data_IF_896869535570
#
_entry.id   IF_896869535570
#
_cell.length_a   1.000
_cell.length_b   1.000
_cell.length_c   1.000
_cell.angle_alpha   90.00
_cell.angle_beta   90.00
_cell.angle_gamma   90.00
#
_symmetry.space_group_name_H-M   'P 1'
#
loop_
_entity.id
_entity.type
_entity.pdbx_description
1 polymer ?
#
# COMPACT_ATOMS: atom_id res chain seq x y z
N UNK A 1 13.67 38.30 33.18
CA UNK A 1 14.45 36.88 33.56
C UNK A 1 12.99 36.17 33.05
N UNK A 2 11.74 36.92 32.88
CA UNK A 2 10.96 35.87 32.55
C UNK A 2 10.41 35.62 31.00
N UNK A 3 10.65 36.68 30.46
CA UNK A 3 10.83 36.78 28.93
C UNK A 3 11.95 36.33 28.07
N UNK A 4 12.98 35.98 28.67
CA UNK A 4 14.16 35.47 28.29
C UNK A 4 13.84 33.66 28.65
N UNK A 5 12.86 33.01 29.44
CA UNK A 5 12.33 31.81 29.97
C UNK A 5 11.89 31.55 28.19
N UNK A 6 10.79 32.33 28.29
CA UNK A 6 9.47 32.36 27.18
C UNK A 6 10.39 32.10 25.74
N UNK A 7 11.86 32.94 25.62
CA UNK A 7 12.62 32.87 24.43
C UNK A 7 13.30 31.34 24.20
N UNK A 8 13.88 31.01 25.43
CA UNK A 8 13.97 29.51 25.26
C UNK A 8 13.91 28.30 25.03
N UNK A 9 12.00 28.45 25.36
CA UNK A 9 11.34 27.07 25.37
C UNK A 9 10.96 27.61 23.72
N UNK A 10 10.78 28.44 23.23
CA UNK A 10 10.15 28.82 21.57
C UNK A 10 11.80 28.29 20.95
N UNK A 11 12.75 28.70 21.39
CA UNK A 11 14.06 28.22 20.58
C UNK A 11 13.85 26.70 20.85
N UNK A 12 13.62 25.56 21.99
CA UNK A 12 13.70 24.80 22.08
C UNK A 12 13.38 23.38 21.45
N UNK A 13 11.61 24.54 20.85
CA UNK A 13 10.27 23.38 20.08
C UNK A 13 10.96 23.85 18.34
N UNK A 14 11.88 24.40 17.74
CA UNK A 14 12.04 24.80 16.46
C UNK A 14 13.19 23.32 16.51
N UNK A 15 13.76 22.70 17.80
CA UNK A 15 14.73 21.50 17.13
C UNK A 15 14.13 19.89 16.96
N UNK A 16 12.63 19.76 16.73
CA UNK A 16 12.03 18.66 17.49
C UNK A 16 11.32 18.62 15.79
N UNK A 17 12.13 19.05 14.89
CA UNK A 17 11.17 19.00 13.86
C UNK A 17 11.72 17.57 12.58
N UNK A 18 12.35 16.54 13.10
CA UNK A 18 12.65 15.39 12.48
C UNK A 18 12.95 14.48 13.40
N UNK A 19 11.84 14.01 13.97
CA UNK A 19 12.19 12.73 14.82
C UNK A 19 10.97 11.68 14.08
N UNK A 20 11.30 9.97 14.18
CA UNK A 20 10.72 9.55 13.42
C UNK A 20 9.00 8.65 14.47
N UNK A 21 8.93 9.28 15.21
CA UNK A 21 7.77 9.22 16.41
C UNK A 21 6.77 10.34 15.40
N UNK A 22 7.42 11.14 14.74
CA UNK A 22 6.32 12.48 14.06
C UNK A 22 5.65 11.97 12.84
N UNK A 23 7.02 11.23 11.96
CA UNK A 23 6.00 10.61 10.21
C UNK A 23 5.16 9.95 10.70
N UNK A 24 5.00 9.09 11.76
CA UNK A 24 3.14 8.75 11.49
C UNK A 24 2.46 9.51 12.21
N UNK A 25 2.42 10.73 12.32
CA UNK A 25 1.40 11.38 12.32
C UNK A 25 0.04 11.66 11.06
N UNK A 26 1.22 11.61 9.94
CA UNK A 26 0.46 11.24 8.83
C UNK A 26 1.27 10.32 8.08
N UNK A 27 0.25 9.40 8.50
CA UNK A 27 0.89 8.08 8.39
C UNK A 27 1.04 7.54 6.74
N UNK A 28 2.23 7.18 6.31
CA UNK A 28 2.78 6.85 4.44
C UNK A 28 2.62 5.27 5.40
N UNK A 29 1.51 4.51 4.43
CA UNK A 29 1.41 3.29 4.59
C UNK A 29 0.52 2.81 2.73
N UNK A 30 0.61 1.58 2.84
CA UNK A 30 0.32 1.09 1.28
C UNK A 30 -1.39 1.13 1.41
N UNK A 31 -1.96 1.01 0.90
CA UNK A 31 -3.66 1.81 0.54
C UNK A 31 -4.18 0.23 -0.73
N UNK A 32 -4.87 -0.42 -0.19
CA UNK A 32 -5.63 -0.85 -1.15
C UNK A 32 -6.93 0.30 -1.48
N UNK A 33 -7.63 0.33 -2.70
CA UNK A 33 -8.57 0.83 -3.00
C UNK A 33 -9.70 0.45 -2.52
N UNK A 34 -10.85 1.28 -2.90
CA UNK A 34 -12.31 0.57 -2.01
C UNK A 34 -12.99 0.59 -3.96
N UNK A 35 -12.56 -0.78 -3.89
CA UNK A 35 -13.45 -1.27 -5.47
C UNK A 35 -14.51 -2.16 -5.53
N UNK A 36 -15.39 -2.20 -5.72
CA UNK A 36 -16.20 -2.87 -6.03
C UNK A 36 -16.43 -3.60 -7.59
N UNK A 37 -16.09 -5.10 -7.56
CA UNK A 37 -15.93 -5.61 -8.41
C UNK A 37 -17.27 -6.23 -9.26
N UNK A 38 -17.25 -5.79 -10.35
CA UNK A 38 -18.40 -6.09 -11.25
C UNK A 38 -18.83 -7.85 -11.76
N UNK A 39 -20.18 -7.99 -11.75
CA UNK A 39 -20.72 -9.17 -11.59
C UNK A 39 -19.69 -10.18 -12.77
N UNK A 40 -19.38 -11.62 -12.42
CA UNK A 40 -19.24 -11.99 -13.41
C UNK A 40 -20.20 -13.31 -13.99
N UNK A 41 -19.46 -14.02 -14.96
CA UNK A 41 -20.61 -14.61 -15.86
C UNK A 41 -19.58 -16.19 -15.62
N UNK A 42 -20.50 -17.50 -15.06
CA UNK A 42 -19.69 -18.49 -14.85
C UNK A 42 -19.42 -18.71 -16.57
N UNK A 43 -18.06 -19.00 -17.00
CA UNK A 43 -17.42 -20.03 -18.19
C UNK A 43 -17.36 -18.43 -18.99
N UNK A 44 -17.39 -17.50 -18.67
CA UNK A 44 -17.07 -16.35 -19.51
C UNK A 44 -15.50 -15.47 -18.60
N UNK A 45 -14.92 -14.49 -19.92
CA UNK A 45 -13.58 -14.48 -18.98
C UNK A 45 -14.10 -12.65 -18.41
N UNK A 46 -13.08 -12.85 -17.67
CA UNK A 46 -13.86 -11.98 -16.50
C UNK A 46 -12.46 -11.08 -16.26
N UNK A 47 -12.03 -9.68 -16.25
CA UNK A 47 -10.72 -9.34 -16.21
C UNK A 47 -11.20 -8.14 -15.07
N UNK A 48 -10.53 -7.80 -14.20
CA UNK A 48 -10.84 -6.32 -13.03
C UNK A 48 -9.43 -6.06 -13.04
N UNK A 49 -8.83 -4.97 -12.23
CA UNK A 49 -7.85 -4.60 -12.23
C UNK A 49 -7.86 -3.41 -10.79
N UNK A 50 -6.84 -3.15 -10.27
CA UNK A 50 -6.92 -2.59 -8.67
C UNK A 50 -5.51 -1.67 -8.84
N UNK A 51 -5.61 -0.98 -8.46
CA UNK A 51 -4.52 0.35 -8.43
C UNK A 51 -4.27 0.44 -7.18
N UNK A 52 -2.74 0.09 -6.60
CA UNK A 52 -2.50 0.40 -4.93
C UNK A 52 -1.39 1.88 -4.77
N UNK A 53 -1.59 2.32 -3.77
CA UNK A 53 -0.54 3.30 -3.63
C UNK A 53 -0.36 3.27 -2.06
N UNK A 54 1.23 3.82 -2.32
CA UNK A 54 1.31 4.59 -0.42
C UNK A 54 1.14 5.98 -0.69
N UNK A 55 0.00 6.06 0.57
CA UNK A 55 -1.13 7.32 0.92
C UNK A 55 0.21 8.72 0.97
N UNK A 56 -0.24 9.63 1.04
CA UNK A 56 0.30 10.80 1.17
C UNK A 56 1.87 10.94 0.74
N UNK A 57 2.61 10.04 0.21
CA UNK A 57 3.53 9.73 -0.57
C UNK A 57 3.87 10.52 -2.09
N UNK A 58 4.55 11.40 -2.13
CA UNK A 58 4.92 11.84 -3.78
C UNK A 58 5.49 10.71 -4.65
N UNK A 59 6.33 10.33 -3.80
CA UNK A 59 7.44 9.29 -4.40
C UNK A 59 6.40 7.50 -4.49
N UNK A 60 5.56 7.63 -4.59
CA UNK A 60 4.80 6.09 -4.71
C UNK A 60 5.06 5.56 -6.51
N UNK A 61 5.53 5.96 -6.76
CA UNK A 61 6.44 5.41 -7.99
C UNK A 61 7.68 4.07 -7.67
N UNK A 62 8.96 4.74 -6.36
CA UNK A 62 9.87 3.80 -6.27
C UNK A 62 9.53 3.00 -5.07
N UNK A 63 8.47 2.66 -4.81
CA UNK A 63 8.13 1.32 -4.15
C UNK A 63 8.02 -0.13 -5.03
N UNK A 64 8.62 -1.07 -4.60
CA UNK A 64 8.15 -2.41 -5.08
C UNK A 64 7.39 -2.59 -4.18
N UNK A 65 5.99 -3.30 -5.64
CA UNK A 65 4.92 -3.67 -4.87
C UNK A 65 4.59 -5.48 -4.46
N UNK A 66 4.30 -5.92 -3.99
CA UNK A 66 4.29 -7.17 -3.56
C UNK A 66 2.44 -7.66 -3.81
N UNK A 67 1.62 -8.34 -4.24
CA UNK A 67 0.67 -8.86 -3.93
C UNK A 67 0.49 -10.20 -4.07
N UNK A 68 -0.67 -10.57 -2.84
CA UNK A 68 -1.17 -11.81 -2.84
C UNK A 68 -2.43 -11.90 -2.27
N UNK A 69 -3.03 -13.04 -3.34
CA UNK A 69 -4.50 -13.03 -3.25
C UNK A 69 -4.94 -14.56 -3.55
N UNK A 70 -5.99 -14.65 -2.33
CA UNK A 70 -6.51 -15.93 -1.81
C UNK A 70 -8.11 -15.74 -1.91
N UNK A 71 -8.72 -16.93 -2.23
CA UNK A 71 -10.63 -16.92 -2.21
C UNK A 71 -10.65 -16.72 -3.37
N UNK A 72 -9.83 -16.48 -4.65
CA UNK A 72 -10.26 -16.78 -6.10
C UNK A 72 -11.38 -17.66 -6.23
N UNK A 73 -12.04 -18.23 -7.42
CA UNK A 73 -12.78 -18.90 -7.83
C UNK A 73 -12.38 -19.72 -8.70
N UNK A 74 -12.50 -21.05 -9.06
CA UNK A 74 -12.00 -21.92 -9.57
C UNK A 74 -12.08 -21.60 -11.12
N UNK A 75 -10.67 -21.39 -12.16
CA UNK A 75 -10.36 -21.19 -13.12
C UNK A 75 -10.42 -19.72 -13.08
N UNK A 76 -9.84 -18.86 -12.17
CA UNK A 76 -9.53 -17.40 -11.88
C UNK A 76 -7.98 -17.49 -11.44
N UNK A 77 -7.32 -16.37 -11.84
CA UNK A 77 -6.11 -16.57 -11.16
C UNK A 77 -5.87 -14.92 -11.23
N UNK A 78 -4.33 -14.11 -11.03
CA UNK A 78 -3.91 -13.19 -10.83
C UNK A 78 -2.23 -12.64 -11.28
N UNK A 79 -2.31 -11.54 -11.56
CA UNK A 79 -1.03 -11.12 -12.27
C UNK A 79 -0.89 -9.65 -11.80
N UNK A 80 0.20 -9.22 -11.25
CA UNK A 80 0.59 -7.88 -10.77
C UNK A 80 2.03 -7.29 -11.93
N UNK A 81 1.44 -5.83 -12.25
CA UNK A 81 1.97 -5.14 -13.04
C UNK A 81 2.27 -3.76 -12.60
N UNK A 82 3.80 -3.74 -11.75
CA UNK A 82 3.94 -2.23 -10.84
C UNK A 82 3.01 -1.81 -9.81
N UNK A 83 2.46 -1.50 -9.84
CA UNK A 83 0.91 -1.05 -8.95
C UNK A 83 -0.19 -1.11 -8.83
N UNK A 84 0.08 -2.15 -9.98
CA UNK A 84 -1.64 -2.88 -10.68
C UNK A 84 -1.96 -4.46 -10.73
N UNK A 85 -3.03 -4.72 -9.53
CA UNK A 85 -2.87 -6.15 -9.72
C UNK A 85 -4.26 -6.28 -10.71
N UNK A 86 -3.93 -7.43 -11.63
CA UNK A 86 -5.03 -7.70 -12.39
C UNK A 86 -5.32 -9.18 -11.51
N UNK A 87 -6.82 -9.09 -11.35
CA UNK A 87 -7.66 -10.35 -11.56
C UNK A 87 -8.50 -11.15 -12.50
N UNK A 88 -7.83 -11.88 -13.36
CA UNK A 88 -8.65 -12.56 -14.72
C UNK A 88 -9.12 -14.04 -14.41
N UNK A 89 -9.47 -14.33 -15.54
CA UNK A 89 -10.03 -16.10 -16.27
C UNK A 89 -11.79 -16.13 -16.19
N UNK A 90 -11.39 -17.57 -16.36
CA UNK A 90 -13.30 -18.05 -16.42
C UNK A 90 -13.65 -18.73 -15.25
N UNK A 91 -14.35 -17.86 -14.51
CA UNK A 91 -15.03 -18.47 -12.85
C UNK A 91 -15.64 -19.62 -13.73
N UNK A 92 -15.35 -21.05 -12.65
CA UNK A 92 -16.37 -22.41 -13.20
C UNK A 92 -17.45 -22.62 -12.84
N UNK A 93 -17.78 -21.77 -11.41
CA UNK A 93 -18.47 -22.17 -10.54
C UNK A 93 -19.58 -20.92 -10.25
N UNK A 94 -21.15 -20.96 -10.19
CA UNK A 94 -21.73 -19.65 -9.51
C UNK A 94 -21.38 -19.41 -7.99
N UNK A 95 -21.52 -18.01 -7.69
CA UNK A 95 -21.61 -18.00 -6.57
C UNK A 95 -20.70 -16.56 -5.95
N UNK A 96 -21.03 -16.44 -4.61
CA UNK A 96 -20.01 -14.77 -4.01
C UNK A 96 -18.59 -15.77 -3.79
N UNK A 97 -18.06 -14.97 -3.72
CA UNK A 97 -16.48 -15.51 -3.37
C UNK A 97 -16.06 -14.25 -2.45
N UNK A 98 -15.37 -14.34 -1.63
CA UNK A 98 -14.55 -13.73 -0.51
C UNK A 98 -13.37 -13.47 -1.31
N UNK A 99 -12.78 -12.27 -1.68
CA UNK A 99 -11.29 -12.36 -2.53
C UNK A 99 -10.13 -11.72 -1.67
N UNK A 100 -9.51 -11.85 -0.65
CA UNK A 100 -8.49 -11.73 0.11
C UNK A 100 -7.58 -10.82 -1.17
N UNK A 101 -6.96 -10.19 -0.59
CA UNK A 101 -5.54 -9.23 -1.35
C UNK A 101 -5.40 -8.49 -0.17
N UNK A 102 -3.24 -9.25 -0.29
CA UNK A 102 -2.98 -8.39 0.47
C UNK A 102 -1.62 -7.88 0.11
N UNK A 103 -0.64 -6.96 0.30
CA UNK A 103 0.16 -6.24 -0.31
C UNK A 103 0.99 -5.89 0.47
N UNK A 104 2.18 -5.99 -0.21
CA UNK A 104 3.36 -5.53 0.96
C UNK A 104 4.02 -4.55 -0.08
N UNK A 105 4.77 -3.63 0.91
CA UNK A 105 5.81 -2.03 0.13
C UNK A 105 6.89 -2.62 0.58
N UNK A 106 8.09 -2.43 -0.47
CA UNK A 106 8.90 -2.13 0.10
C UNK A 106 10.15 -0.78 -0.43
N UNK A 107 10.64 0.02 0.11
CA UNK A 107 11.14 1.30 -0.49
C UNK A 107 12.69 0.68 -1.22
N UNK A 108 13.03 1.38 -2.13
CA UNK A 108 14.16 1.32 -2.55
C UNK A 108 15.47 1.62 -1.89
N UNK A 109 16.03 0.92 -1.43
CA UNK A 109 17.57 1.58 -0.76
C UNK A 109 18.63 1.50 -1.70
N UNK A 110 18.74 2.43 -1.44
CA UNK A 110 20.58 3.36 -2.08
C UNK A 110 21.60 2.99 -0.89
N UNK A 111 22.51 2.22 -1.07
CA UNK A 111 23.84 2.46 -0.49
C UNK A 111 24.51 3.69 -0.93
N UNK A 112 25.55 4.02 0.30
CA UNK A 112 26.33 5.08 0.42
C UNK A 112 27.67 4.40 0.33
N UNK A 113 28.64 5.75 -0.40
CA UNK A 113 30.11 4.71 -0.39
C UNK A 113 30.84 3.94 0.57
N UNK A 114 30.31 4.10 1.59
CA UNK A 114 30.48 3.56 2.60
C UNK A 114 29.97 2.31 3.20
N UNK A 115 28.61 2.00 2.35
CA UNK A 115 28.15 0.92 2.53
C UNK A 115 27.09 0.81 3.47
N UNK A 116 26.80 2.06 4.06
CA UNK A 116 25.69 2.83 4.60
C UNK A 116 24.15 2.39 4.14
N UNK A 117 23.10 2.29 4.82
CA UNK A 117 21.84 2.86 3.83
C UNK A 117 21.50 3.95 3.83
N UNK A 118 21.50 4.58 2.76
CA UNK A 118 21.23 6.14 3.12
C UNK A 118 19.26 6.00 3.11
N UNK A 119 19.13 6.16 4.49
CA UNK A 119 17.83 6.41 5.16
C UNK A 119 17.36 7.82 4.64
N UNK A 120 16.72 8.08 3.08
CA UNK A 120 16.24 9.48 2.68
C UNK A 120 14.99 9.56 3.35
N UNK A 121 14.46 9.48 5.07
CA UNK A 121 13.75 9.98 5.87
C UNK A 121 12.34 9.26 5.98
N UNK A 122 12.14 8.66 4.42
CA UNK A 122 10.62 8.28 4.55
C UNK A 122 10.68 6.80 4.75
N UNK A 123 10.84 6.58 6.74
CA UNK A 123 10.06 5.10 7.24
C UNK A 123 8.59 5.17 6.96
N UNK A 124 8.20 4.31 6.02
CA UNK A 124 7.19 3.72 6.17
C UNK A 124 6.57 3.45 7.83
N UNK A 125 5.14 3.99 7.97
CA UNK A 125 4.22 3.83 9.39
C UNK A 125 3.93 2.08 9.60
N UNK A 126 3.78 1.54 8.44
CA UNK A 126 3.30 0.13 8.11
C UNK A 126 4.08 -0.10 6.41
N UNK A 127 4.44 -1.74 6.67
CA UNK A 127 5.13 -1.70 4.88
C UNK A 127 4.08 -2.72 4.38
N UNK A 128 2.57 -3.08 5.16
CA UNK A 128 1.92 -3.52 4.77
C UNK A 128 0.23 -3.46 4.62
N UNK A 129 -0.71 -3.93 3.95
CA UNK A 129 -2.31 -4.07 4.59
C UNK A 129 -2.72 -4.87 3.36
N UNK A 130 -4.15 -4.88 4.15
CA UNK A 130 -5.18 -6.36 3.57
C UNK A 130 -6.68 -5.65 2.90
N UNK A 131 -7.17 -6.43 2.18
CA UNK A 131 -8.41 -5.80 2.33
C UNK A 131 -9.14 -7.01 1.46
N UNK A 132 -10.50 -7.32 1.78
CA UNK A 132 -11.50 -8.29 1.03
C UNK A 132 -12.67 -7.52 0.28
N UNK A 133 -12.57 -8.12 -0.87
CA UNK A 133 -13.31 -7.76 -1.82
C UNK A 133 -14.58 -9.07 -2.01
N UNK A 134 -15.42 -8.57 -2.82
CA UNK A 134 -16.54 -10.01 -3.05
C UNK A 134 -17.01 -9.39 -4.48
N UNK A 135 -16.58 -10.79 -4.91
CA UNK A 135 -16.56 -11.50 -6.90
C UNK A 135 -17.89 -12.17 -6.87
N UNK A 136 -19.02 -11.13 -7.56
CA UNK A 136 -20.61 -12.75 -7.62
C UNK A 136 -20.33 -13.13 -8.89
N UNK A 137 -20.18 -14.25 -9.21
CA UNK A 137 -20.72 -15.27 -10.33
C UNK A 137 -21.88 -15.93 -10.69
N UNK A 138 -22.17 -15.46 -11.74
CA UNK A 138 -23.84 -15.98 -12.12
C UNK A 138 -23.96 -16.50 -13.01
#
# INVERSE_FOLDING_TARGET
>A
MRKLYLLFIVLSLSFISCDPLTDCIIPTRPELPSSIFNTAVAGQYYEHSLRAQVNNDPRDDSYFYYFTVTGLPRGMDYEQEGRRLFIFGNPSERGDYRIRVFLTVEPIFFTDDDGGILEDGDTLCEDSTSRDYTLSVR
#
